data_IF_657829252190
#
_entry.id   IF_657829252190
#
_cell.length_a   1.000
_cell.length_b   1.000
_cell.length_c   1.000
_cell.angle_alpha   90.00
_cell.angle_beta   90.00
_cell.angle_gamma   90.00
#
_symmetry.space_group_name_H-M   'P 1'
#
loop_
_entity.id
_entity.type
_entity.pdbx_description
1 polymer ?
#
# COMPACT_ATOMS: atom_id res chain seq x y z
N UNK A 1 2.43 -25.35 0.52
CA UNK A 1 2.14 -26.13 -0.74
C UNK A 1 2.55 -27.54 -1.22
N UNK A 2 4.08 -27.40 -0.88
CA UNK A 2 5.49 -29.15 -1.59
C UNK A 2 4.25 -29.70 -0.12
N UNK A 3 4.55 -29.83 0.91
CA UNK A 3 4.60 -30.89 1.63
C UNK A 3 2.73 -31.46 1.84
N UNK A 4 2.03 -30.95 1.51
CA UNK A 4 0.60 -31.03 1.07
C UNK A 4 0.08 -31.42 -0.59
N UNK A 5 1.14 -31.07 -1.29
CA UNK A 5 1.19 -31.67 -2.70
C UNK A 5 1.74 -33.21 -2.26
N UNK A 6 2.22 -33.46 -1.58
CA UNK A 6 3.11 -35.32 -1.44
C UNK A 6 2.07 -36.34 -0.61
N UNK A 7 1.34 -35.77 0.32
CA UNK A 7 0.52 -36.19 1.16
C UNK A 7 -0.71 -36.23 0.04
N UNK A 8 -1.31 -35.65 -0.58
CA UNK A 8 -2.53 -35.40 -1.64
C UNK A 8 -2.11 -36.20 -2.96
N UNK A 9 -0.40 -36.38 -3.41
CA UNK A 9 -0.21 -37.45 -4.47
C UNK A 9 -1.03 -38.59 -3.93
N UNK A 10 -0.27 -38.64 -2.90
CA UNK A 10 -0.67 -40.56 -2.38
C UNK A 10 -2.12 -40.93 -1.87
N UNK A 11 -3.12 -39.65 -1.91
CA UNK A 11 -4.61 -39.93 -2.22
C UNK A 11 -5.03 -39.82 -3.46
N UNK A 12 -4.49 -39.24 -4.34
CA UNK A 12 -4.79 -38.82 -5.67
C UNK A 12 -4.24 -40.13 -6.67
N UNK A 13 -3.21 -41.08 -5.95
CA UNK A 13 -2.79 -42.37 -6.73
C UNK A 13 -4.00 -43.27 -6.33
N UNK A 14 -4.48 -42.91 -5.15
CA UNK A 14 -5.67 -44.12 -4.83
C UNK A 14 -6.93 -44.13 -5.07
N UNK A 15 -7.33 -42.68 -5.88
CA UNK A 15 -8.55 -42.11 -6.08
C UNK A 15 -8.20 -41.93 -7.91
N UNK A 16 -7.79 -41.51 -8.34
CA UNK A 16 -7.63 -41.31 -10.05
C UNK A 16 -6.95 -42.65 -10.38
N UNK A 17 -7.06 -44.14 -10.80
CA UNK A 17 -6.62 -45.00 -11.57
C UNK A 17 -6.03 -44.66 -12.82
N UNK A 18 -5.80 -43.74 -12.88
CA UNK A 18 -5.59 -43.49 -14.92
C UNK A 18 -4.16 -42.61 -14.55
N UNK A 19 -3.52 -43.19 -15.32
CA UNK A 19 -1.60 -43.12 -15.06
C UNK A 19 -1.30 -41.32 -15.28
N UNK A 20 -2.17 -40.74 -15.11
CA UNK A 20 -1.74 -39.29 -15.22
C UNK A 20 -1.06 -38.46 -14.11
N UNK A 21 -1.50 -39.31 -12.78
CA UNK A 21 -1.07 -38.90 -11.54
C UNK A 21 -0.09 -39.47 -10.92
N UNK A 22 0.88 -40.29 -11.78
CA UNK A 22 2.13 -41.24 -11.25
C UNK A 22 3.36 -40.13 -11.23
N UNK A 23 3.27 -38.66 -11.18
CA UNK A 23 4.08 -38.00 -10.58
C UNK A 23 3.76 -37.17 -9.69
N UNK A 24 4.58 -36.39 -8.50
CA UNK A 24 4.73 -35.92 -7.54
C UNK A 24 4.20 -34.29 -8.47
N UNK A 25 5.16 -33.96 -9.70
CA UNK A 25 5.16 -32.59 -9.74
C UNK A 25 3.77 -32.49 -10.53
N UNK A 26 3.54 -33.38 -11.67
CA UNK A 26 2.40 -32.73 -11.97
C UNK A 26 0.59 -32.85 -10.99
N UNK A 27 1.10 -33.89 -9.90
CA UNK A 27 -0.29 -33.38 -8.82
C UNK A 27 -0.07 -32.21 -7.89
N UNK A 28 1.31 -31.94 -8.14
CA UNK A 28 1.38 -29.83 -7.98
C UNK A 28 0.86 -29.03 -8.42
N UNK A 29 0.76 -29.35 -9.80
CA UNK A 29 0.59 -28.73 -11.13
C UNK A 29 -0.85 -28.49 -10.76
N UNK A 30 -1.52 -29.98 -10.82
CA UNK A 30 -3.20 -30.09 -10.75
C UNK A 30 -3.36 -29.37 -9.59
N UNK A 31 -3.32 -28.98 -7.97
CA UNK A 31 -3.18 -28.63 -6.76
C UNK A 31 -3.40 -27.59 -7.02
N UNK A 32 -2.53 -26.53 -7.86
CA UNK A 32 -2.28 -25.28 -8.24
C UNK A 32 -3.41 -25.13 -9.47
N UNK A 33 -3.82 -25.47 -10.09
CA UNK A 33 -5.28 -25.33 -11.34
C UNK A 33 -6.63 -25.81 -10.27
N UNK A 34 -6.73 -26.87 -9.80
CA UNK A 34 -7.86 -26.59 -8.85
C UNK A 34 -7.97 -25.37 -7.84
N UNK A 35 -6.82 -24.94 -6.96
CA UNK A 35 -6.76 -23.48 -6.65
C UNK A 35 -7.23 -22.00 -7.41
N UNK A 36 -6.98 -22.48 -8.69
CA UNK A 36 -7.46 -21.09 -9.56
C UNK A 36 -8.90 -21.45 -10.33
N UNK A 37 -8.94 -21.83 -10.12
CA UNK A 37 -10.81 -22.24 -10.84
C UNK A 37 -11.31 -23.98 -11.10
N UNK A 38 -10.76 -24.74 -11.09
CA UNK A 38 -10.47 -26.06 -11.64
C UNK A 38 -11.46 -27.14 -10.99
N UNK A 39 -12.48 -26.39 -9.72
CA UNK A 39 -12.92 -27.29 -8.43
C UNK A 39 -13.77 -28.19 -8.58
N UNK A 40 -14.40 -28.00 -9.62
CA UNK A 40 -16.22 -29.06 -10.40
C UNK A 40 -15.63 -30.29 -11.11
N UNK A 41 -14.20 -30.36 -11.45
CA UNK A 41 -14.04 -31.94 -12.06
C UNK A 41 -12.97 -32.25 -10.99
N UNK A 42 -12.41 -31.78 -10.04
CA UNK A 42 -11.27 -32.29 -9.17
C UNK A 42 -12.63 -33.35 -7.83
N UNK A 43 -13.95 -31.83 -8.01
CA UNK A 43 -14.68 -32.75 -6.91
C UNK A 43 -15.47 -33.91 -7.13
N UNK A 44 -15.76 -33.69 -8.80
CA UNK A 44 -16.82 -35.13 -9.17
C UNK A 44 -15.66 -36.40 -9.18
N UNK A 45 -14.45 -36.59 -9.35
CA UNK A 45 -14.00 -37.69 -9.43
C UNK A 45 -13.71 -37.95 -8.02
N UNK A 46 -13.95 -37.16 -6.92
CA UNK A 46 -14.28 -37.85 -5.34
C UNK A 46 -15.39 -38.40 -5.14
N UNK A 47 -16.54 -38.19 -6.29
CA UNK A 47 -17.90 -38.94 -5.94
C UNK A 47 -17.64 -40.12 -6.46
N UNK A 48 -17.10 -40.56 -7.59
CA UNK A 48 -16.89 -42.01 -8.44
C UNK A 48 -16.26 -43.14 -7.79
N UNK A 49 -15.85 -42.81 -6.44
CA UNK A 49 -15.20 -43.87 -5.79
C UNK A 49 -15.60 -44.95 -5.31
N UNK A 50 -15.79 -46.09 -5.37
CA UNK A 50 -16.19 -47.30 -4.85
C UNK A 50 -16.33 -47.39 -3.32
N UNK A 51 -14.94 -46.86 -2.65
CA UNK A 51 -14.32 -46.93 -1.59
C UNK A 51 -15.45 -45.98 -0.24
N UNK A 52 -16.41 -46.01 0.36
CA UNK A 52 -16.75 -45.16 0.92
C UNK A 52 -15.66 -44.28 1.91
N UNK A 53 -14.85 -44.93 2.39
CA UNK A 53 -14.13 -44.23 3.65
C UNK A 53 -12.92 -43.41 2.73
N UNK A 54 -12.25 -43.64 1.68
CA UNK A 54 -11.64 -42.78 0.37
C UNK A 54 -11.86 -41.34 -0.32
N UNK A 55 -13.60 -41.50 0.02
CA UNK A 55 -14.17 -40.40 -0.29
C UNK A 55 -14.62 -39.75 0.72
N UNK A 56 -14.81 -39.92 2.10
CA UNK A 56 -14.64 -38.79 2.94
C UNK A 56 -13.58 -38.46 3.30
N UNK A 57 -12.40 -39.24 3.93
CA UNK A 57 -10.90 -38.32 4.06
C UNK A 57 -10.43 -37.37 3.06
N UNK A 58 -10.82 -37.67 1.17
CA UNK A 58 -10.59 -36.90 0.28
C UNK A 58 -11.34 -35.64 0.62
N UNK A 59 -12.76 -35.32 1.20
CA UNK A 59 -13.70 -34.49 0.60
C UNK A 59 -13.16 -33.53 1.86
N UNK A 60 -12.67 -34.21 2.98
CA UNK A 60 -12.32 -33.45 4.21
C UNK A 60 -10.49 -32.42 3.88
N UNK A 61 -9.97 -33.56 3.54
CA UNK A 61 -8.51 -33.18 3.14
C UNK A 61 -8.22 -31.84 1.66
N UNK A 62 -9.48 -32.24 0.83
CA UNK A 62 -9.71 -31.03 -0.26
C UNK A 62 -10.46 -29.44 0.66
N UNK A 63 -11.48 -29.37 1.67
CA UNK A 63 -12.36 -28.27 1.97
C UNK A 63 -10.98 -27.99 2.95
N UNK A 64 -10.16 -28.99 3.89
CA UNK A 64 -8.88 -28.10 4.61
C UNK A 64 -7.75 -27.73 3.83
N UNK A 65 -7.92 -27.90 2.67
CA UNK A 65 -6.77 -27.32 1.75
C UNK A 65 -7.19 -25.80 0.56
N UNK A 66 -8.62 -25.59 0.98
CA UNK A 66 -8.79 -24.52 -0.27
C UNK A 66 -8.73 -23.26 1.17
N UNK A 67 -9.19 -23.75 2.67
CA UNK A 67 -8.97 -22.88 3.23
C UNK A 67 -7.71 -22.28 3.87
N UNK A 68 -6.54 -23.87 3.47
CA UNK A 68 -5.29 -22.97 3.87
C UNK A 68 -4.78 -22.46 2.85
N UNK A 69 -5.11 -22.36 1.25
CA UNK A 69 -4.80 -21.89 0.05
C UNK A 69 -5.35 -20.32 0.75
N UNK A 70 -6.70 -19.98 0.93
CA UNK A 70 -7.53 -18.99 0.94
C UNK A 70 -6.62 -17.79 2.39
N UNK A 71 -6.38 -18.45 3.35
CA UNK A 71 -5.86 -17.96 4.38
C UNK A 71 -4.72 -17.20 4.37
N UNK A 72 -3.77 -18.30 3.07
CA UNK A 72 -1.77 -17.79 3.11
C UNK A 72 -2.07 -16.51 2.03
N UNK A 73 -2.88 -16.86 0.47
CA UNK A 73 -2.96 -15.90 -0.42
C UNK A 73 -3.02 -14.96 0.29
N UNK A 74 -4.40 -14.65 1.23
CA UNK A 74 -4.81 -13.21 1.71
C UNK A 74 -3.59 -12.95 2.29
N UNK A 75 -3.14 -13.37 3.32
CA UNK A 75 -2.11 -12.77 4.21
C UNK A 75 -0.48 -12.30 3.39
N UNK A 76 0.09 -13.23 2.09
CA UNK A 76 0.43 -12.66 1.74
C UNK A 76 0.12 -11.65 0.65
N UNK A 77 -0.59 -11.49 0.30
CA UNK A 77 -1.29 -10.25 -0.53
C UNK A 77 -1.73 -8.93 0.38
N UNK A 78 -1.81 -9.21 1.80
CA UNK A 78 -2.29 -7.57 2.08
C UNK A 78 -0.35 -7.59 2.64
N UNK A 79 0.03 -8.69 3.17
CA UNK A 79 0.83 -8.03 3.50
C UNK A 79 2.48 -7.37 2.68
N UNK A 80 2.34 -7.71 1.32
CA UNK A 80 3.31 -6.86 0.34
C UNK A 80 2.48 -5.94 -0.08
N UNK A 81 0.65 -5.70 -0.29
CA UNK A 81 0.70 -4.67 -0.67
C UNK A 81 0.23 -3.71 0.27
N UNK A 82 0.10 -4.14 1.66
CA UNK A 82 0.40 -3.22 3.09
C UNK A 82 1.77 -2.48 3.06
N UNK A 83 2.71 -3.08 2.65
CA UNK A 83 3.99 -2.64 3.09
C UNK A 83 4.07 -1.64 1.72
N UNK A 84 3.80 -1.93 0.43
CA UNK A 84 3.74 -0.78 -0.85
C UNK A 84 2.78 0.18 0.11
N UNK A 85 1.32 -0.05 -0.02
CA UNK A 85 0.41 1.22 0.44
C UNK A 85 1.41 2.30 1.46
N UNK A 86 1.66 1.94 2.64
CA UNK A 86 2.74 2.82 3.37
C UNK A 86 3.65 3.35 2.82
N UNK A 87 4.70 3.16 1.66
CA UNK A 87 5.63 4.04 1.04
C UNK A 87 4.72 4.41 -0.17
N UNK A 88 3.51 4.14 -0.57
CA UNK A 88 3.01 4.75 -1.45
C UNK A 88 2.01 6.29 -0.85
N UNK A 89 1.79 6.23 0.52
CA UNK A 89 1.58 7.53 1.03
C UNK A 89 2.79 8.41 1.77
N UNK A 90 3.88 8.06 1.64
CA UNK A 90 4.75 8.84 0.57
C UNK A 90 4.91 9.25 -0.04
N UNK A 91 4.39 8.78 -1.08
CA UNK A 91 4.98 9.50 -2.66
C UNK A 91 4.02 10.34 -2.99
N UNK A 92 3.26 11.16 -2.11
CA UNK A 92 2.33 12.72 -2.26
C UNK A 92 3.04 13.30 -2.79
N UNK A 93 4.61 13.31 -3.24
CA UNK A 93 5.38 14.34 -3.45
C UNK A 93 5.74 13.72 -4.88
N UNK A 94 5.43 12.52 -5.03
CA UNK A 94 5.83 12.08 -6.71
C UNK A 94 4.84 12.77 -8.03
N UNK A 95 3.67 12.73 -7.41
CA UNK A 95 2.52 13.33 -8.49
C UNK A 95 3.25 14.98 -8.77
N UNK A 96 3.76 15.79 -7.76
CA UNK A 96 3.82 16.89 -7.69
C UNK A 96 5.39 16.99 -8.53
N UNK A 97 6.22 15.53 -8.72
CA UNK A 97 7.35 15.67 -9.21
C UNK A 97 7.48 15.69 -10.68
N UNK A 98 6.38 14.73 -10.45
CA UNK A 98 5.75 14.79 -12.22
C UNK A 98 5.17 15.64 -13.07
N UNK A 99 4.56 16.11 -12.17
CA UNK A 99 3.53 17.38 -12.54
C UNK A 99 4.99 18.93 -13.36
N UNK A 100 6.16 19.13 -12.16
CA UNK A 100 7.07 19.90 -12.64
C UNK A 100 7.67 19.09 -13.80
N UNK A 101 7.89 18.19 -13.96
CA UNK A 101 8.73 17.82 -15.35
C UNK A 101 8.04 18.08 -16.36
N UNK A 102 6.46 18.00 -16.61
CA UNK A 102 6.05 17.82 -17.19
C UNK A 102 6.16 19.26 -17.74
N UNK A 103 5.79 20.02 -16.75
CA UNK A 103 5.49 21.80 -16.56
C UNK A 103 7.03 22.10 -17.28
N UNK A 104 8.55 21.70 -16.72
CA UNK A 104 9.78 21.90 -17.09
C UNK A 104 9.96 21.64 -18.72
N UNK A 105 9.16 20.89 -19.38
CA UNK A 105 9.53 20.25 -20.76
C UNK A 105 8.56 21.36 -21.65
N UNK A 106 7.34 21.53 -21.02
CA UNK A 106 6.54 22.47 -21.84
C UNK A 106 7.41 24.01 -21.72
N UNK A 107 7.91 24.59 -21.16
CA UNK A 107 8.25 25.57 -20.47
C UNK A 107 9.49 25.48 -22.05
N UNK A 108 10.31 24.26 -21.85
CA UNK A 108 11.87 23.95 -22.66
C UNK A 108 11.47 23.87 -24.09
N UNK A 109 9.79 23.72 -24.48
CA UNK A 109 9.10 23.81 -26.16
C UNK A 109 9.11 24.79 -26.56
N UNK A 110 8.76 26.01 -25.57
CA UNK A 110 8.81 27.62 -26.28
C UNK A 110 9.93 27.85 -26.52
N UNK A 111 9.92 29.02 -27.47
CA UNK A 111 11.13 30.03 -28.26
C UNK A 111 11.99 30.62 -27.26
N UNK A 112 13.32 30.85 -27.85
CA UNK A 112 14.17 31.36 -26.30
C UNK A 112 13.60 32.88 -26.69
N UNK A 113 12.81 33.83 -27.11
CA UNK A 113 12.36 35.35 -27.62
C UNK A 113 11.39 35.25 -27.08
N UNK A 114 9.98 34.38 -27.02
CA UNK A 114 9.05 34.21 -26.32
C UNK A 114 9.59 34.11 -24.70
N UNK A 115 10.08 33.74 -24.29
CA UNK A 115 10.46 33.47 -22.92
C UNK A 115 11.28 34.62 -22.28
N UNK A 116 12.30 35.29 -22.62
CA UNK A 116 12.59 36.57 -22.76
C UNK A 116 11.68 37.38 -22.65
N UNK A 117 10.48 37.72 -23.36
CA UNK A 117 9.03 38.46 -23.50
C UNK A 117 8.53 38.35 -21.88
N UNK A 118 8.47 36.90 -21.80
CA UNK A 118 7.92 36.71 -20.63
C UNK A 118 8.67 36.97 -19.75
N UNK A 119 9.53 36.54 -19.27
CA UNK A 119 10.52 36.72 -18.07
C UNK A 119 10.47 38.47 -17.08
N UNK A 120 10.56 39.26 -18.57
CA UNK A 120 10.59 40.76 -18.35
C UNK A 120 9.09 41.21 -18.11
N UNK A 121 7.82 40.36 -18.42
CA UNK A 121 6.94 41.07 -18.40
C UNK A 121 6.66 39.98 -16.71
N UNK A 122 7.03 39.28 -15.90
CA UNK A 122 6.57 38.72 -14.62
C UNK A 122 7.64 39.33 -13.90
N UNK A 123 8.82 39.92 -14.47
CA UNK A 123 9.42 40.81 -13.72
C UNK A 123 9.17 42.54 -13.14
N UNK A 124 9.16 42.46 -12.08
CA UNK A 124 9.09 43.92 -11.24
C UNK A 124 10.24 45.02 -10.94
N UNK A 125 10.46 45.97 -11.77
CA UNK A 125 11.76 47.08 -11.58
C UNK A 125 11.65 47.59 -10.27
N UNK A 126 12.83 47.19 -9.83
CA UNK A 126 13.58 47.85 -8.52
C UNK A 126 13.75 49.62 -8.71
N UNK A 127 13.70 50.17 -7.23
CA UNK A 127 14.18 51.71 -7.05
C UNK A 127 15.61 51.99 -7.73
N UNK A 128 16.72 50.78 -8.17
CA UNK A 128 17.58 50.72 -8.28
C UNK A 128 17.88 50.24 -9.87
N UNK A 129 16.67 50.10 -10.28
CA UNK A 129 16.83 49.89 -12.36
C UNK A 129 17.02 48.09 -12.22
N UNK A 130 17.68 47.61 -11.33
CA UNK A 130 17.61 46.32 -11.65
C UNK A 130 15.90 45.67 -11.58
N UNK A 131 15.49 44.50 -12.54
CA UNK A 131 14.64 43.66 -12.33
C UNK A 131 14.81 42.43 -11.24
N UNK A 132 13.63 41.96 -10.95
CA UNK A 132 13.58 41.09 -9.71
C UNK A 132 11.99 40.43 -9.82
N UNK A 133 12.59 38.46 -9.96
CA UNK A 133 10.83 38.05 -10.13
C UNK A 133 10.79 38.14 -8.38
N UNK A 134 9.30 38.89 -8.19
CA UNK A 134 8.68 39.05 -6.86
C UNK A 134 7.90 37.73 -6.70
N UNK A 135 7.93 36.40 -6.34
CA UNK A 135 6.87 35.65 -5.49
C UNK A 135 6.58 35.95 -4.24
N UNK A 136 5.33 35.66 -4.21
CA UNK A 136 4.41 35.83 -2.98
C UNK A 136 4.18 34.18 -2.24
N UNK A 137 4.83 34.05 -1.41
CA UNK A 137 4.43 32.70 -0.65
C UNK A 137 2.93 32.66 0.07
N UNK A 138 2.12 31.94 -1.04
CA UNK A 138 0.95 31.83 -0.15
C UNK A 138 0.95 30.26 0.49
N UNK A 139 1.07 30.27 2.00
CA UNK A 139 0.88 29.29 2.35
C UNK A 139 -0.24 28.78 3.43
N UNK A 140 -0.85 28.03 3.06
CA UNK A 140 -2.32 27.93 4.72
C UNK A 140 -1.87 27.72 5.68
N UNK A 141 -2.91 28.06 6.76
CA UNK A 141 -2.07 27.95 8.25
C UNK A 141 -1.97 26.16 8.20
N UNK A 142 -2.74 25.59 7.59
CA UNK A 142 -2.38 24.00 8.24
C UNK A 142 -1.32 23.26 7.88
N UNK A 143 -0.68 23.91 6.44
CA UNK A 143 0.53 24.10 5.77
C UNK A 143 1.99 24.27 6.64
N UNK A 144 1.60 25.92 7.28
CA UNK A 144 2.39 25.81 7.81
C UNK A 144 3.16 25.38 9.30
N UNK A 145 1.86 24.48 10.12
CA UNK A 145 2.22 23.96 10.91
C UNK A 145 2.76 22.50 10.79
N UNK A 146 2.63 22.09 9.54
CA UNK A 146 3.05 21.12 9.26
C UNK A 146 4.67 20.95 8.62
N UNK A 147 4.67 21.90 8.57
CA UNK A 147 6.15 22.55 7.88
C UNK A 147 7.00 23.04 9.06
N UNK A 148 6.33 23.59 10.20
CA UNK A 148 6.90 23.72 11.45
C UNK A 148 6.92 22.55 12.31
N UNK A 149 5.96 21.62 12.60
CA UNK A 149 6.37 20.20 12.59
C UNK A 149 7.62 19.17 12.00
N UNK A 150 7.31 18.85 11.34
CA UNK A 150 8.51 18.99 10.32
C UNK A 150 10.20 19.15 10.72
N UNK A 151 10.40 20.62 10.65
CA UNK A 151 11.27 21.42 11.08
C UNK A 151 11.58 21.15 12.94
N UNK A 152 11.07 21.29 13.56
CA UNK A 152 11.23 20.57 14.87
C UNK A 152 11.51 18.97 14.94
N UNK A 153 11.02 17.81 14.15
CA UNK A 153 11.62 16.70 13.69
C UNK A 153 12.50 16.43 13.39
N UNK A 154 12.84 17.06 12.75
CA UNK A 154 14.43 17.28 12.19
C UNK A 154 15.70 17.79 12.59
N UNK A 155 15.39 18.76 13.86
CA UNK A 155 16.42 19.21 14.48
C UNK A 155 16.72 18.03 15.44
N UNK A 156 15.07 17.42 16.56
CA UNK A 156 15.42 16.09 17.03
C UNK A 156 16.12 14.92 16.10
N UNK A 157 15.95 14.79 14.74
CA UNK A 157 16.79 13.74 14.19
C UNK A 157 18.74 14.16 13.95
N UNK A 158 19.12 15.63 14.24
CA UNK A 158 20.00 15.68 13.78
C UNK A 158 20.63 16.15 15.08
N UNK A 159 20.30 16.04 16.76
CA UNK A 159 20.75 15.87 17.87
C UNK A 159 20.86 14.36 18.05
N UNK A 160 20.25 13.59 17.78
CA UNK A 160 20.57 11.81 17.77
C UNK A 160 21.34 11.35 17.12
N UNK A 161 21.82 12.27 16.07
CA UNK A 161 23.34 11.97 15.02
C UNK A 161 24.70 12.77 16.00
N UNK A 162 24.13 13.92 16.01
CA UNK A 162 25.19 14.79 16.75
C UNK A 162 25.79 14.56 18.47
N UNK A 163 24.80 13.58 19.38
CA UNK A 163 25.24 12.88 20.59
C UNK A 163 25.95 11.87 20.06
N UNK A 164 27.43 11.61 20.09
CA UNK A 164 28.31 10.68 20.32
C UNK A 164 27.95 9.35 20.97
N UNK A 165 27.79 8.38 20.91
CA UNK A 165 27.99 7.31 21.70
C UNK A 165 28.09 6.84 22.79
N UNK A 166 27.62 7.90 24.09
CA UNK A 166 28.79 7.40 25.25
C UNK A 166 27.66 6.00 25.60
N UNK A 167 28.55 4.99 25.15
CA UNK A 167 28.73 3.83 25.82
C UNK A 167 28.62 3.52 27.19
N UNK A 168 27.00 3.66 27.42
CA UNK A 168 26.82 3.64 29.27
C UNK A 168 27.13 1.60 29.11
N UNK A 169 28.53 1.49 29.66
CA UNK A 169 28.16 -0.26 29.88
C UNK A 169 27.74 0.17 31.53
N UNK A 170 26.89 -0.47 31.50
CA UNK A 170 26.61 -0.63 33.01
C UNK A 170 25.16 -1.59 32.82
N UNK A 171 25.43 -2.87 33.63
CA UNK A 171 24.98 -4.37 33.42
C UNK A 171 23.19 -4.23 34.19
N UNK A 172 22.83 -5.14 34.09
CA UNK A 172 21.80 -5.46 35.15
C UNK A 172 20.35 -5.09 35.72
N UNK A 173 19.84 -6.37 35.48
CA UNK A 173 18.48 -6.67 35.78
C UNK A 173 16.69 -5.69 35.77
N UNK A 174 16.02 -6.42 35.28
CA UNK A 174 14.62 -6.92 35.83
C UNK A 174 14.55 -7.07 37.17
N UNK A 175 13.85 -6.05 38.20
CA UNK A 175 12.29 -7.09 38.15
C UNK A 175 11.54 -5.86 38.02
N UNK A 176 10.07 -6.48 38.53
CA UNK A 176 8.44 -6.16 37.95
C UNK A 176 7.93 -5.23 38.93
N UNK A 177 6.99 -4.51 38.95
CA UNK A 177 5.39 -4.70 39.72
C UNK A 177 5.23 -3.27 39.63
N UNK A 178 4.03 -2.95 39.40
CA UNK A 178 2.61 -2.06 39.63
C UNK A 178 2.95 -0.39 39.19
N UNK A 179 2.22 0.22 38.84
CA UNK A 179 0.22 0.31 38.52
C UNK A 179 0.22 1.49 38.37
N UNK A 180 -0.93 1.58 37.58
CA UNK A 180 -2.27 2.66 36.99
C UNK A 180 -1.88 3.67 36.83
N UNK A 181 -3.08 4.22 35.51
CA UNK A 181 -3.29 5.74 35.17
C UNK A 181 -2.59 6.38 33.96
N UNK A 182 -2.99 6.44 32.90
CA UNK A 182 -4.16 6.78 32.51
C UNK A 182 -4.55 6.98 31.23
N UNK A 183 -5.54 6.15 30.46
CA UNK A 183 -6.01 5.47 28.97
C UNK A 183 -7.17 6.11 28.74
N UNK A 184 -7.58 7.35 28.43
CA UNK A 184 -8.62 7.89 28.15
C UNK A 184 -9.15 8.67 27.03
N UNK A 185 -7.75 9.45 26.40
CA UNK A 185 -8.02 10.44 25.17
C UNK A 185 -7.98 9.68 23.83
N UNK A 186 -7.51 8.44 23.75
CA UNK A 186 -6.95 8.13 22.39
C UNK A 186 -8.04 7.79 21.35
N UNK A 187 -8.95 7.69 22.05
CA UNK A 187 -9.83 6.73 21.26
C UNK A 187 -11.25 7.48 20.39
N UNK A 188 -11.10 8.76 21.04
CA UNK A 188 -12.31 10.01 20.37
C UNK A 188 -11.35 10.67 19.36
N UNK A 189 -10.16 10.72 19.27
CA UNK A 189 -9.70 11.53 17.99
C UNK A 189 -9.50 10.90 16.88
N UNK A 190 -9.64 9.84 16.69
CA UNK A 190 -9.49 8.80 15.70
C UNK A 190 -10.49 8.51 15.06
N UNK A 191 -12.13 8.58 15.69
CA UNK A 191 -12.94 8.79 14.88
C UNK A 191 -13.47 9.73 14.45
N UNK A 192 -13.24 11.08 14.54
CA UNK A 192 -13.24 12.05 14.45
C UNK A 192 -12.33 12.47 13.05
N UNK A 193 -11.13 12.11 12.94
CA UNK A 193 -10.28 11.79 11.94
C UNK A 193 -11.03 11.92 10.63
N UNK A 194 -11.25 9.88 10.68
CA UNK A 194 -12.25 9.16 9.63
C UNK A 194 -13.07 9.83 9.20
N UNK A 195 -13.83 10.13 9.94
CA UNK A 195 -15.57 10.93 9.49
C UNK A 195 -15.09 12.11 9.05
N UNK A 196 -13.93 12.95 9.11
CA UNK A 196 -13.69 14.21 8.49
C UNK A 196 -12.78 14.03 6.87
N UNK A 197 -12.47 13.38 6.72
CA UNK A 197 -11.59 12.90 5.64
C UNK A 197 -12.99 12.20 4.79
N UNK A 198 -13.58 10.76 5.10
CA UNK A 198 -14.98 11.08 4.38
C UNK A 198 -15.67 11.99 3.74
N UNK A 199 -16.14 12.80 4.16
CA UNK A 199 -16.72 13.82 4.25
C UNK A 199 -15.75 14.99 3.28
N UNK A 200 -14.57 15.24 3.47
CA UNK A 200 -14.06 16.12 2.77
C UNK A 200 -13.98 15.15 1.06
N UNK A 201 -13.87 13.87 0.84
CA UNK A 201 -13.89 13.54 -0.01
C UNK A 201 -14.97 13.49 -0.94
N UNK A 202 -15.98 13.55 -0.12
CA UNK A 202 -17.40 13.85 -0.56
C UNK A 202 -17.74 15.13 -1.57
N UNK A 203 -16.99 15.86 -1.22
CA UNK A 203 -17.07 17.28 -1.31
C UNK A 203 -16.34 17.30 -2.51
N UNK A 204 -15.25 16.46 -2.51
CA UNK A 204 -14.19 16.95 -3.83
C UNK A 204 -14.84 16.34 -5.25
N UNK A 205 -15.61 14.80 -5.12
CA UNK A 205 -16.08 14.40 -5.90
C UNK A 205 -17.86 15.26 -6.63
N UNK A 206 -18.54 16.10 -5.97
CA UNK A 206 -19.47 16.98 -5.97
C UNK A 206 -19.07 17.64 -6.79
N UNK A 207 -17.17 18.60 -6.34
CA UNK A 207 -17.14 19.84 -7.32
C UNK A 207 -16.80 19.23 -8.81
N UNK A 208 -16.27 18.05 -8.43
CA UNK A 208 -15.81 17.40 -9.79
C UNK A 208 -16.97 17.65 -11.36
N UNK A 209 -18.48 16.91 -10.66
CA UNK A 209 -19.37 16.69 -11.45
C UNK A 209 -19.94 17.80 -11.70
N UNK A 210 -20.01 19.11 -11.21
CA UNK A 210 -20.38 20.29 -11.59
C UNK A 210 -20.03 21.05 -12.68
N UNK A 211 -18.60 20.87 -13.27
CA UNK A 211 -17.48 21.26 -14.27
C UNK A 211 -18.19 20.95 -15.46
N UNK A 212 -18.77 19.84 -15.46
CA UNK A 212 -19.03 19.26 -16.68
C UNK A 212 -20.32 19.15 -17.26
N UNK A 213 -20.96 20.20 -17.63
CA UNK A 213 -22.40 20.29 -18.35
C UNK A 213 -23.13 21.67 -18.94
N UNK A 214 -22.27 23.26 -18.76
CA UNK A 214 -22.74 24.18 -19.29
C UNK A 214 -22.37 24.67 -19.73
N UNK A 215 -21.30 24.27 -20.33
CA UNK A 215 -19.82 25.10 -21.23
C UNK A 215 -19.73 24.67 -22.63
N UNK A 216 -20.70 23.78 -23.13
CA UNK A 216 -20.34 23.32 -24.87
C UNK A 216 -22.25 23.50 -25.46
N UNK A 217 -22.83 24.45 -25.66
CA UNK A 217 -23.61 24.95 -26.75
C UNK A 217 -22.45 26.30 -27.50
#
# INVERSE_FOLDING_TARGET
MVGFSQALHVLFVRIECENDFATVIKTFFRMFCVTLQQIADAYKNFYLHPNMGIQVIGKVCFVTYIVTAAVLLVNMLIAMMGNTYAMVNERKKEWLRQWAKIMLIVEQSVSREERLAQQSNYSKRMPDGSRVLVTRLIQTPDERLTIENMRVDYYHQLQRHLEPESVSIHSKTKPSVSSSHQNSSTRVNGAAKVKRDVLRNQHAQESFSSFDTTALI
#
